data_IF_456022122050
#
_entry.id   IF_456022122050
#
_cell.length_a   1.000
_cell.length_b   1.000
_cell.length_c   1.000
_cell.angle_alpha   90.00
_cell.angle_beta   90.00
_cell.angle_gamma   90.00
#
_symmetry.space_group_name_H-M   'P 1'
#
loop_
_entity.id
_entity.type
_entity.pdbx_description
1 polymer ?
#
# COMPACT_ATOMS: atom_id res chain seq x y z
N UNK A 1 -21.57 32.42 2.07
CA UNK A 1 -20.32 32.84 2.36
C UNK A 1 -19.19 31.63 2.44
N UNK A 2 -17.90 31.46 1.70
CA UNK A 2 -17.44 30.53 1.81
C UNK A 2 -16.46 30.31 3.39
N UNK A 3 -15.97 29.15 3.52
CA UNK A 3 -15.23 29.43 5.11
C UNK A 3 -14.48 27.96 4.78
N UNK A 4 -13.32 27.91 5.12
CA UNK A 4 -12.57 26.82 5.29
C UNK A 4 -12.27 26.26 6.58
N UNK A 5 -12.37 25.15 7.11
CA UNK A 5 -12.50 24.39 8.43
C UNK A 5 -11.05 23.67 8.46
N UNK A 6 -9.94 23.11 9.41
CA UNK A 6 -9.74 22.51 9.97
C UNK A 6 -10.07 21.42 10.48
N UNK A 7 -10.08 20.17 10.32
CA UNK A 7 -11.15 19.24 10.98
C UNK A 7 -10.30 17.97 10.82
N UNK A 8 -9.81 17.45 12.11
CA UNK A 8 -8.78 16.40 12.44
C UNK A 8 -9.30 15.19 11.82
N UNK A 9 -10.63 15.13 12.34
CA UNK A 9 -11.21 13.83 12.59
C UNK A 9 -12.48 14.25 10.76
N UNK A 10 -13.03 13.31 10.50
CA UNK A 10 -14.29 13.63 9.77
C UNK A 10 -14.54 12.35 9.99
N UNK A 11 -16.16 12.12 9.21
CA UNK A 11 -17.44 10.84 8.93
C UNK A 11 -17.30 10.27 7.77
N UNK A 12 -18.26 9.15 7.47
CA UNK A 12 -18.04 8.78 6.59
C UNK A 12 -18.57 9.33 5.24
N UNK A 13 -19.75 10.72 5.64
CA UNK A 13 -20.41 11.51 4.51
C UNK A 13 -19.54 12.14 3.52
N UNK A 14 -18.20 12.06 4.50
CA UNK A 14 -17.13 13.00 3.85
C UNK A 14 -16.00 12.04 2.55
N UNK A 15 -16.21 10.66 2.87
CA UNK A 15 -15.89 9.39 1.97
C UNK A 15 -16.72 9.43 0.94
N UNK A 16 -18.02 10.03 1.30
CA UNK A 16 -18.82 9.69 0.43
C UNK A 16 -18.76 10.50 -0.74
N UNK A 17 -18.85 11.94 -0.31
CA UNK A 17 -18.85 13.05 -1.24
C UNK A 17 -17.57 12.75 -2.34
N UNK A 18 -16.36 12.02 -1.65
CA UNK A 18 -15.09 12.11 -2.23
C UNK A 18 -15.37 11.48 -3.24
N UNK A 19 -15.91 9.97 -3.04
CA UNK A 19 -15.91 9.07 -3.90
C UNK A 19 -16.85 9.68 -4.95
N UNK A 20 -17.90 10.43 -4.78
CA UNK A 20 -18.88 10.63 -5.92
C UNK A 20 -18.20 11.42 -6.62
N UNK A 21 -17.38 12.79 -6.47
CA UNK A 21 -16.83 13.60 -6.91
C UNK A 21 -16.05 13.28 -8.15
N UNK A 22 -15.00 12.36 -7.59
CA UNK A 22 -13.63 11.62 -7.93
C UNK A 22 -14.36 10.56 -9.71
N UNK A 23 -15.38 10.46 -8.92
CA UNK A 23 -16.38 9.31 -9.99
C UNK A 23 -16.60 10.55 -11.54
N UNK A 24 -17.16 11.12 -10.84
CA UNK A 24 -17.83 11.96 -11.75
C UNK A 24 -16.41 12.43 -12.65
N UNK A 25 -15.40 13.06 -12.18
CA UNK A 25 -14.13 13.85 -12.24
C UNK A 25 -13.52 12.72 -13.41
N UNK A 26 -13.40 11.44 -13.10
CA UNK A 26 -13.04 10.61 -14.09
C UNK A 26 -13.79 10.10 -15.05
N UNK A 27 -14.97 9.87 -15.43
CA UNK A 27 -15.72 10.02 -16.14
C UNK A 27 -15.84 10.64 -17.36
N UNK A 28 -15.26 12.03 -16.80
CA UNK A 28 -15.28 13.38 -17.78
C UNK A 28 -13.91 13.12 -18.57
N UNK A 29 -12.81 12.51 -18.34
CA UNK A 29 -12.29 11.48 -19.20
C UNK A 29 -11.75 10.46 -19.42
N UNK A 30 -13.02 9.83 -19.38
CA UNK A 30 -13.22 8.49 -19.61
C UNK A 30 -12.55 7.14 -19.04
N UNK A 31 -12.21 7.97 -17.55
CA UNK A 31 -11.41 6.52 -16.97
C UNK A 31 -12.66 6.14 -16.02
N UNK A 32 -12.36 4.86 -15.64
CA UNK A 32 -13.32 4.00 -14.57
C UNK A 32 -12.29 3.90 -13.27
N UNK A 33 -13.08 4.32 -12.15
CA UNK A 33 -12.87 4.41 -10.85
C UNK A 33 -13.11 2.80 -10.45
N UNK A 34 -11.85 2.26 -9.87
CA UNK A 34 -11.66 1.05 -9.78
C UNK A 34 -11.31 0.79 -8.87
N UNK A 35 -11.09 1.53 -7.65
CA UNK A 35 -10.53 1.24 -6.28
C UNK A 35 -11.02 0.37 -5.43
N UNK A 36 -9.91 -0.61 -4.94
CA UNK A 36 -10.29 -1.69 -4.44
C UNK A 36 -9.24 -1.68 -2.86
N UNK A 37 -9.97 -2.23 -1.77
CA UNK A 37 -8.68 -2.15 -1.06
C UNK A 37 -8.83 -4.04 -0.73
N UNK A 38 -7.31 -4.46 -0.11
CA UNK A 38 -7.53 -5.28 0.08
C UNK A 38 -6.64 -5.60 1.33
N UNK A 39 -6.71 -7.03 1.90
CA UNK A 39 -6.02 -7.53 3.07
C UNK A 39 -5.92 -8.68 3.35
N UNK A 40 -4.66 -8.91 3.78
CA UNK A 40 -4.70 -10.54 4.28
C UNK A 40 -3.76 -10.76 5.18
N UNK A 41 -4.34 -11.68 5.80
CA UNK A 41 -4.20 -11.88 7.19
C UNK A 41 -3.08 -13.32 7.71
N UNK A 42 -2.23 -13.06 8.35
CA UNK A 42 -1.78 -14.49 8.85
C UNK A 42 -2.04 -14.98 9.89
N UNK A 43 -2.36 -16.20 11.18
CA UNK A 43 -3.17 -16.51 12.16
C UNK A 43 -2.24 -17.66 12.48
N UNK A 44 -1.92 -17.82 13.45
CA UNK A 44 -1.76 -19.07 14.43
C UNK A 44 -2.80 -19.32 15.29
N UNK A 45 -3.14 -20.18 15.25
CA UNK A 45 -4.12 -20.80 15.75
C UNK A 45 -5.72 -19.89 15.96
N UNK A 46 -5.83 -18.79 15.16
CA UNK A 46 -6.54 -17.97 15.53
C UNK A 46 -6.58 -16.85 16.21
N UNK A 47 -5.59 -16.80 16.09
CA UNK A 47 -4.24 -15.08 16.64
C UNK A 47 -3.69 -14.34 15.71
N UNK A 48 -3.94 -13.71 15.23
CA UNK A 48 -3.20 -12.71 14.29
C UNK A 48 -1.66 -12.55 14.67
N UNK A 49 -1.21 -13.39 13.78
CA UNK A 49 0.37 -12.47 14.00
C UNK A 49 0.50 -11.51 12.53
N UNK A 50 0.34 -11.55 11.88
CA UNK A 50 1.14 -11.47 11.12
C UNK A 50 -0.34 -9.69 9.82
N UNK A 51 -0.15 -9.20 9.14
CA UNK A 51 -0.95 -8.95 8.11
C UNK A 51 -0.64 -7.68 6.92
N UNK A 52 -1.03 -7.87 5.65
CA UNK A 52 -0.70 -6.91 5.15
C UNK A 52 -1.68 -6.20 4.37
N UNK A 53 -1.91 -4.76 3.91
CA UNK A 53 -3.18 -4.01 3.70
C UNK A 53 -2.72 -3.11 2.87
N UNK A 54 -3.46 -2.62 1.68
CA UNK A 54 -3.28 -2.17 0.75
C UNK A 54 -4.09 -1.71 -0.69
N UNK A 55 -4.37 -1.14 -1.78
CA UNK A 55 -5.39 -1.09 -2.46
C UNK A 55 -4.66 -1.40 -3.71
N UNK A 56 -6.29 -1.63 -4.71
CA UNK A 56 -5.44 -1.75 -6.01
C UNK A 56 -6.50 -0.37 -6.78
N UNK A 57 -5.78 0.53 -7.60
CA UNK A 57 -6.50 1.48 -8.55
C UNK A 57 -6.07 1.71 -9.76
N UNK A 58 -6.98 1.96 -10.59
CA UNK A 58 -6.26 1.83 -12.18
C UNK A 58 -5.40 0.45 -12.86
N UNK A 59 -4.34 1.18 -12.84
CA UNK A 59 -3.19 -0.28 -13.48
C UNK A 59 -2.52 -0.72 -12.52
N UNK A 60 -2.60 -0.18 -11.01
CA UNK A 60 -1.55 -0.68 -10.27
C UNK A 60 -1.73 -0.91 -8.28
N UNK A 61 -1.20 -1.34 -7.94
CA UNK A 61 -1.37 -2.08 -6.49
C UNK A 61 -0.35 -1.85 -5.82
N UNK A 62 -1.25 -0.93 -4.63
CA UNK A 62 0.13 -0.10 -4.13
C UNK A 62 -0.33 -0.92 -2.26
N UNK A 63 0.77 -1.53 -1.74
CA UNK A 63 0.96 -2.28 0.00
C UNK A 63 0.68 -0.70 0.81
N UNK A 64 0.29 -0.94 1.52
CA UNK A 64 0.18 0.15 2.19
C UNK A 64 0.56 0.24 3.70
N UNK A 65 0.33 -0.76 4.11
CA UNK A 65 0.91 -1.46 5.82
C UNK A 65 1.59 -2.74 5.37
N UNK A 66 2.74 -3.18 6.07
CA UNK A 66 3.03 -4.97 5.92
C UNK A 66 3.80 -5.06 7.83
N UNK A 67 2.98 -5.67 8.42
CA UNK A 67 3.34 -5.93 9.93
C UNK A 67 3.39 -7.16 10.28
N UNK A 68 4.69 -7.97 10.71
CA UNK A 68 4.68 -9.19 11.60
C UNK A 68 4.88 -9.11 12.63
N UNK A 69 3.99 -9.87 13.69
CA UNK A 69 4.48 -9.43 15.31
C UNK A 69 5.99 -10.36 15.78
N UNK A 70 6.81 -9.15 16.62
CA UNK A 70 8.48 -9.75 16.46
C UNK A 70 7.99 -11.10 17.12
N UNK A 71 7.62 -11.29 17.89
CA UNK A 71 8.35 -13.04 17.92
C UNK A 71 7.97 -14.22 16.99
N UNK A 72 7.11 -13.55 15.80
CA UNK A 72 6.96 -14.49 14.93
C UNK A 72 7.72 -13.93 13.35
N UNK A 73 8.75 -13.25 13.28
CA UNK A 73 9.81 -12.66 12.44
C UNK A 73 10.56 -13.46 12.32
N UNK A 74 11.36 -13.46 11.03
CA UNK A 74 12.60 -14.21 10.83
C UNK A 74 11.88 -15.95 10.19
N UNK A 75 10.69 -15.87 10.25
CA UNK A 75 9.82 -17.06 9.47
C UNK A 75 9.33 -17.15 8.31
N UNK A 76 9.54 -15.81 7.31
CA UNK A 76 9.28 -15.78 6.15
C UNK A 76 7.27 -15.46 6.00
N UNK A 77 7.25 -14.90 6.89
CA UNK A 77 5.91 -14.68 6.85
C UNK A 77 5.78 -13.10 5.93
N UNK A 78 6.25 -12.34 6.70
CA UNK A 78 6.59 -11.37 5.51
C UNK A 78 5.93 -11.59 4.22
N UNK A 79 7.54 -12.03 3.44
CA UNK A 79 7.39 -12.52 2.24
C UNK A 79 6.58 -13.60 1.70
N UNK A 80 5.70 -14.42 2.53
CA UNK A 80 4.44 -15.13 2.08
C UNK A 80 3.25 -14.07 1.96
N UNK A 81 3.00 -13.31 3.57
CA UNK A 81 2.12 -12.04 2.46
C UNK A 81 2.20 -11.45 1.83
N UNK A 82 3.51 -11.01 1.37
CA UNK A 82 3.20 -10.41 -0.04
C UNK A 82 3.57 -10.94 -1.10
N UNK A 83 3.57 -12.30 -1.26
CA UNK A 83 3.48 -13.34 -2.70
C UNK A 83 1.70 -13.67 -2.37
N UNK A 84 1.32 -13.26 -1.25
CA UNK A 84 -0.26 -13.48 -1.74
C UNK A 84 -0.82 -12.29 -2.25
N UNK A 85 -0.67 -11.35 -1.74
CA UNK A 85 -0.97 -10.07 -2.84
C UNK A 85 -0.34 -10.28 -4.49
N UNK A 86 0.51 -10.68 -4.46
CA UNK A 86 1.09 -11.15 -6.20
C UNK A 86 0.02 -11.92 -6.62
N UNK A 87 0.09 -12.92 -6.28
CA UNK A 87 -0.89 -13.78 -6.41
C UNK A 87 -2.51 -13.27 -6.97
N UNK A 88 -2.71 -12.86 -5.65
CA UNK A 88 -4.23 -12.06 -5.86
C UNK A 88 -4.47 -10.74 -7.10
N UNK A 89 -3.58 -10.41 -7.50
CA UNK A 89 -3.57 -9.33 -8.56
C UNK A 89 -2.85 -9.86 -9.81
N UNK A 90 -2.41 -10.98 -10.32
CA UNK A 90 -1.64 -11.51 -11.18
C UNK A 90 -2.74 -11.83 -12.28
N UNK A 91 -2.36 -11.44 -13.96
CA UNK A 91 -3.49 -11.45 -14.83
C UNK A 91 -4.63 -11.10 -14.58
N UNK A 92 -5.13 -9.83 -14.02
CA UNK A 92 -6.25 -9.41 -13.35
C UNK A 92 -5.90 -7.79 -14.11
N UNK A 93 -4.98 -7.59 -14.77
CA UNK A 93 -4.35 -6.16 -16.14
C UNK A 93 -3.99 -5.19 -15.18
N UNK A 94 -3.20 -5.53 -13.99
CA UNK A 94 -2.44 -4.49 -12.95
C UNK A 94 -0.83 -4.74 -13.66
N UNK A 95 -0.12 -3.57 -13.70
CA UNK A 95 0.57 -3.10 -14.31
C UNK A 95 2.17 -3.48 -13.48
N UNK A 96 2.11 -3.29 -11.91
CA UNK A 96 2.61 -2.70 -10.91
C UNK A 96 1.91 -2.95 -9.79
N UNK A 97 3.30 -3.43 -8.71
CA UNK A 97 2.96 -3.40 -7.32
C UNK A 97 3.84 -2.33 -6.86
N UNK A 98 3.79 -1.53 -5.93
CA UNK A 98 4.13 -0.32 -5.48
C UNK A 98 4.06 0.02 -3.56
N UNK A 99 5.49 0.93 -3.45
CA UNK A 99 5.04 0.73 -2.11
C UNK A 99 6.28 1.87 -1.60
N UNK A 100 5.79 2.33 -0.23
CA UNK A 100 7.17 3.17 -0.01
C UNK A 100 7.74 2.85 1.29
N UNK A 101 9.09 3.02 1.78
CA UNK A 101 9.37 2.44 3.19
C UNK A 101 10.68 3.15 3.53
N UNK A 102 10.78 3.08 4.89
CA UNK A 102 12.26 4.57 5.52
C UNK A 102 13.02 3.51 5.64
N UNK A 103 14.13 4.26 5.54
CA UNK A 103 15.44 3.67 5.97
C UNK A 103 15.98 2.66 7.26
N UNK A 104 15.31 3.09 8.24
CA UNK A 104 15.21 2.37 9.29
C UNK A 104 14.02 1.05 9.21
N UNK A 105 13.22 0.69 8.22
CA UNK A 105 11.47 0.11 8.08
C UNK A 105 12.93 -1.36 7.32
N UNK A 106 12.66 -1.37 6.28
CA UNK A 106 12.27 -2.96 5.23
C UNK A 106 12.99 -2.35 3.49
N UNK A 107 13.88 -1.79 3.33
CA UNK A 107 14.25 -1.38 1.97
C UNK A 107 14.81 -2.46 1.48
N UNK A 108 15.67 -3.47 2.59
CA UNK A 108 16.50 -5.00 2.09
C UNK A 108 16.25 -5.82 2.20
N UNK A 109 14.80 -5.65 2.88
CA UNK A 109 13.43 -6.73 2.99
C UNK A 109 12.75 -7.01 1.57
N UNK A 110 12.61 -5.61 1.06
CA UNK A 110 11.66 -5.44 -0.27
C UNK A 110 12.58 -5.95 -1.75
N UNK A 111 13.64 -5.22 -1.32
CA UNK A 111 14.46 -5.77 -2.41
C UNK A 111 14.68 -7.38 -2.66
N UNK A 112 15.06 -7.90 -1.95
CA UNK A 112 14.69 -9.71 -1.55
C UNK A 112 13.38 -10.18 -2.19
N UNK A 113 12.39 -9.55 -1.96
CA UNK A 113 11.09 -10.20 -2.45
C UNK A 113 11.15 -9.50 -3.92
N UNK A 114 12.25 -8.58 -4.57
CA UNK A 114 12.40 -8.91 -6.28
C UNK A 114 11.33 -7.19 -6.48
N UNK A 115 11.92 -6.42 -5.42
CA UNK A 115 11.05 -5.50 -5.57
C UNK A 115 12.63 -4.01 -6.05
N UNK A 116 12.48 -3.04 -6.98
CA UNK A 116 13.76 -2.54 -7.27
C UNK A 116 13.03 -0.84 -6.55
N UNK A 117 14.04 -0.19 -6.42
CA UNK A 117 14.12 1.26 -6.00
C UNK A 117 14.20 2.05 -7.49
N UNK A 118 12.50 2.76 -7.25
CA UNK A 118 12.22 3.55 -8.41
C UNK A 118 12.67 5.15 -7.64
N UNK A 119 12.40 5.65 -6.65
CA UNK A 119 13.27 7.05 -6.38
C UNK A 119 13.61 6.70 -4.23
N UNK A 120 14.31 7.60 -4.37
CA UNK A 120 15.21 7.53 -3.14
C UNK A 120 14.85 8.94 -2.79
N UNK A 121 13.83 9.25 -1.87
CA UNK A 121 13.85 10.97 -1.08
C UNK A 121 15.13 10.48 0.14
N UNK A 122 16.49 11.65 -0.39
CA UNK A 122 17.45 11.38 1.20
C UNK A 122 16.41 12.10 1.84
N UNK A 123 16.58 11.96 3.39
CA UNK A 123 16.69 12.62 4.49
C UNK A 123 18.65 12.84 4.99
N UNK A 124 18.72 13.85 4.83
CA UNK A 124 20.44 13.94 4.82
C UNK A 124 20.37 14.44 6.88
N UNK A 125 20.17 15.30 7.41
CA UNK A 125 20.01 15.06 8.53
C UNK A 125 19.26 14.07 9.23
N UNK A 126 18.46 13.10 9.06
CA UNK A 126 18.63 11.60 9.78
C UNK A 126 18.18 10.43 8.80
N UNK A 127 19.32 9.26 7.89
CA UNK A 127 19.16 8.85 7.36
C UNK A 127 18.24 7.83 7.42
N UNK A 128 17.52 7.38 8.77
CA UNK A 128 16.50 6.55 8.85
C UNK A 128 15.75 6.97 8.48
N UNK A 129 15.11 7.85 8.29
CA UNK A 129 13.85 8.66 7.39
C UNK A 129 13.91 8.94 6.26
N UNK A 130 15.66 8.59 5.41
CA UNK A 130 15.30 8.43 4.21
C UNK A 130 13.91 7.58 3.31
N UNK A 131 13.16 7.92 2.89
CA UNK A 131 12.44 6.93 1.75
C UNK A 131 12.51 6.82 0.68
N UNK A 132 12.33 5.15 0.83
CA UNK A 132 12.59 4.50 -0.62
C UNK A 132 11.41 4.21 -1.06
N UNK A 133 10.96 4.65 -2.62
CA UNK A 133 9.52 4.13 -3.28
C UNK A 133 9.87 2.85 -4.14
N UNK A 134 9.44 1.76 -3.58
CA UNK A 134 10.11 0.45 -4.74
C UNK A 134 8.48 0.14 -5.14
N UNK A 135 9.02 -1.05 -6.87
CA UNK A 135 8.06 -1.22 -7.73
C UNK A 135 8.57 -2.43 -8.10
N UNK A 136 7.67 -3.19 -7.88
CA UNK A 136 7.57 -5.19 -9.10
C UNK A 136 6.91 -4.69 -10.14
N UNK A 137 7.34 -5.37 -11.46
CA UNK A 137 6.04 -5.83 -12.30
C UNK A 137 5.44 -6.65 -12.14
N UNK A 138 4.11 -6.88 -12.25
CA UNK A 138 3.21 -7.91 -12.77
C UNK A 138 3.09 -8.85 -14.17
#
# INVERSE_FOLDING_TARGET
MINILFKENVNDDFYEILGVEFEKYAKKHDVVCNYTPFNFIAEDDGKIIGLITGHSYYEEVHIGDLIVLEEYRNKHIGSKLIEEVEKYHKNKGFKNINLTTYGFQAPEFYKKCGYKVEYVRENKENPKLTKYFLIKEL
#
